data_IF_293750649154
#
_entry.id   IF_293750649154
#
_cell.length_a   1.000
_cell.length_b   1.000
_cell.length_c   1.000
_cell.angle_alpha   90.00
_cell.angle_beta   90.00
_cell.angle_gamma   90.00
#
_symmetry.space_group_name_H-M   'P 1'
#
loop_
_entity.id
_entity.type
_entity.pdbx_description
1 polymer ?
#
# COMPACT_ATOMS: atom_id res chain seq x y z
N UNK A 1 15.65 35.43 -55.05
CA UNK A 1 16.68 34.68 -54.50
C UNK A 1 16.11 34.15 -53.64
N UNK A 2 16.23 32.76 -53.25
CA UNK A 2 16.12 32.11 -52.33
C UNK A 2 16.88 32.57 -51.45
N UNK A 3 16.20 32.35 -49.68
CA UNK A 3 16.40 31.99 -48.72
C UNK A 3 15.47 31.28 -48.06
N UNK A 4 16.21 30.31 -47.44
CA UNK A 4 14.89 28.84 -46.95
C UNK A 4 15.57 28.99 -45.30
N UNK A 5 14.69 28.14 -44.49
CA UNK A 5 14.73 27.58 -43.39
C UNK A 5 15.23 28.42 -42.04
N UNK A 6 14.79 28.22 -40.64
CA UNK A 6 14.61 26.91 -40.06
C UNK A 6 13.29 27.05 -39.44
N UNK A 7 12.62 26.06 -39.16
CA UNK A 7 11.13 25.89 -38.30
C UNK A 7 12.58 25.72 -36.99
N UNK A 8 12.16 25.80 -36.02
CA UNK A 8 13.02 24.89 -34.67
C UNK A 8 11.57 24.75 -33.89
N UNK A 9 11.78 23.34 -34.05
CA UNK A 9 11.07 22.73 -32.94
C UNK A 9 11.72 22.28 -31.75
N UNK A 10 10.81 22.77 -30.75
CA UNK A 10 11.41 22.49 -29.38
C UNK A 10 10.55 21.34 -29.38
N UNK A 11 11.42 20.11 -29.33
CA UNK A 11 11.28 18.74 -29.08
C UNK A 11 11.10 19.07 -27.15
N UNK A 12 10.04 19.09 -26.51
CA UNK A 12 9.85 19.04 -25.05
C UNK A 12 10.02 17.55 -24.90
N UNK A 13 11.25 17.29 -24.68
CA UNK A 13 11.41 15.94 -23.78
C UNK A 13 10.99 15.49 -21.96
N UNK A 14 9.39 15.24 -22.18
CA UNK A 14 9.02 14.92 -20.81
C UNK A 14 9.52 13.70 -19.81
N UNK A 15 11.06 13.93 -18.95
CA UNK A 15 11.60 13.16 -18.40
C UNK A 15 10.52 12.59 -17.52
N UNK A 16 10.16 11.25 -17.81
CA UNK A 16 9.36 10.74 -16.63
C UNK A 16 10.02 10.30 -15.56
N UNK A 17 9.89 10.99 -14.57
CA UNK A 17 10.21 11.15 -13.40
C UNK A 17 9.42 9.92 -12.93
N UNK A 18 9.92 8.71 -12.72
CA UNK A 18 9.71 7.73 -11.43
C UNK A 18 8.96 8.81 -10.07
N UNK A 19 7.46 8.92 -10.60
CA UNK A 19 6.87 9.29 -9.45
C UNK A 19 6.81 8.47 -8.36
N UNK A 20 7.60 8.11 -7.05
CA UNK A 20 7.12 7.25 -6.09
C UNK A 20 6.11 7.91 -5.42
N UNK A 21 4.88 7.04 -6.04
CA UNK A 21 3.73 8.00 -5.40
C UNK A 21 4.00 8.19 -3.65
N UNK A 22 3.65 9.71 -3.35
CA UNK A 22 3.53 9.46 -2.25
C UNK A 22 2.27 9.40 -0.79
N UNK A 23 2.91 8.41 -0.24
CA UNK A 23 1.98 7.42 0.70
C UNK A 23 0.65 8.81 0.97
N UNK A 24 -0.50 8.60 1.07
CA UNK A 24 -1.77 9.43 1.17
C UNK A 24 -2.38 9.12 2.59
N UNK A 25 -3.56 9.67 3.44
CA UNK A 25 -4.48 9.78 4.21
C UNK A 25 -5.59 9.30 3.46
N UNK A 26 -6.03 8.85 2.35
CA UNK A 26 -6.88 8.78 1.51
C UNK A 26 -7.04 6.92 1.77
N UNK A 27 -8.24 6.26 2.17
CA UNK A 27 -8.82 4.84 2.31
C UNK A 27 -9.45 4.77 1.00
N UNK A 28 -9.19 4.09 -0.13
CA UNK A 28 -9.38 4.02 -1.47
C UNK A 28 -11.43 3.07 -1.34
N UNK A 29 -11.78 3.85 -1.87
CA UNK A 29 -13.34 2.91 -1.95
C UNK A 29 -13.34 2.04 -2.95
N UNK A 30 -12.67 2.06 -4.07
CA UNK A 30 -12.76 1.49 -5.39
C UNK A 30 -11.72 0.35 -4.74
N UNK A 31 -12.06 -1.06 -5.19
CA UNK A 31 -11.22 -2.17 -5.14
C UNK A 31 -10.02 -2.18 -6.06
N UNK A 32 -10.07 -1.56 -7.35
CA UNK A 32 -8.49 -1.65 -8.14
C UNK A 32 -7.63 -0.55 -7.38
N UNK A 33 -7.97 0.49 -6.61
CA UNK A 33 -7.34 1.54 -5.90
C UNK A 33 -6.91 1.17 -4.95
N UNK A 34 -7.78 0.42 -4.30
CA UNK A 34 -7.50 -0.20 -2.48
C UNK A 34 -6.23 -0.95 -2.81
N UNK A 35 -6.59 -1.88 -3.95
CA UNK A 35 -5.69 -3.54 -3.63
C UNK A 35 -4.32 -2.41 -4.57
N UNK A 36 -4.19 -2.02 -5.40
CA UNK A 36 -2.79 -1.02 -5.95
C UNK A 36 -1.95 -0.55 -4.14
N UNK A 37 -2.79 0.25 -3.78
CA UNK A 37 -2.39 0.44 -2.72
C UNK A 37 -2.19 0.13 -1.50
N UNK A 38 -2.79 -1.22 -0.89
CA UNK A 38 -2.44 -2.24 -0.37
C UNK A 38 -1.04 -3.20 -0.67
N UNK A 39 -1.31 -3.25 -1.74
CA UNK A 39 0.16 -3.72 -2.40
C UNK A 39 1.33 -3.56 -2.47
N UNK A 40 1.35 -1.70 -2.37
CA UNK A 40 2.80 -0.93 -2.50
C UNK A 40 3.32 -1.29 -0.72
N UNK A 41 2.83 -2.03 0.02
CA UNK A 41 3.50 -2.31 1.31
C UNK A 41 4.25 -3.25 1.23
N UNK A 42 4.25 -4.24 0.35
CA UNK A 42 5.55 -5.28 0.54
C UNK A 42 6.30 -5.25 -1.25
N UNK A 43 7.06 -5.93 -1.33
CA UNK A 43 8.02 -6.73 -2.44
C UNK A 43 7.20 -6.82 -3.44
N UNK A 44 6.96 -6.15 -4.97
CA UNK A 44 5.77 -6.68 -5.81
C UNK A 44 6.07 -8.34 -6.06
N UNK A 45 7.11 -9.49 -6.11
CA UNK A 45 6.74 -10.20 -6.38
C UNK A 45 6.01 -11.00 -5.22
N UNK A 46 5.72 -10.01 -3.75
CA UNK A 46 4.81 -10.67 -2.73
C UNK A 46 3.65 -9.97 -2.94
N UNK A 47 3.06 -9.16 -3.19
CA UNK A 47 2.18 -8.33 -3.22
C UNK A 47 1.18 -8.77 -4.09
N UNK A 48 2.19 -9.42 -5.73
CA UNK A 48 1.12 -9.42 -6.70
C UNK A 48 0.68 -10.73 -6.26
N UNK A 49 0.76 -11.68 -5.55
CA UNK A 49 0.41 -12.98 -5.19
C UNK A 49 -0.16 -13.11 -3.81
N UNK A 50 -0.14 -11.99 -2.94
CA UNK A 50 -0.98 -11.95 -1.34
C UNK A 50 -2.53 -11.84 -1.94
N UNK A 51 -3.17 -12.35 -0.57
CA UNK A 51 -4.69 -12.07 -0.28
C UNK A 51 -4.78 -10.49 0.06
N UNK A 52 -6.13 -10.17 -0.51
CA UNK A 52 -6.50 -8.52 -0.29
C UNK A 52 -7.39 -8.98 0.39
N UNK A 53 -7.49 -7.65 1.34
CA UNK A 53 -8.93 -7.89 2.25
C UNK A 53 -8.77 -6.40 2.65
N UNK A 54 -10.02 -6.05 2.64
CA UNK A 54 -10.92 -4.81 3.78
C UNK A 54 -10.91 -4.67 5.32
N UNK A 55 -10.43 -4.19 5.79
CA UNK A 55 -10.90 -4.20 7.65
C UNK A 55 -11.52 -3.29 7.96
N UNK A 56 -12.56 -3.59 8.27
CA UNK A 56 -13.53 -2.51 9.15
C UNK A 56 -13.57 -3.41 10.84
N UNK A 57 -14.30 -2.01 11.44
CA UNK A 57 -14.33 -2.11 12.96
C UNK A 57 -14.34 -3.64 13.44
N UNK A 58 -13.54 -3.52 15.01
CA UNK A 58 -12.99 -4.79 15.30
C UNK A 58 -12.67 -6.18 14.19
N UNK A 59 -11.67 -6.03 13.31
CA UNK A 59 -10.97 -6.29 12.33
C UNK A 59 -12.42 -7.54 11.67
N UNK A 60 -13.08 -6.96 11.15
CA UNK A 60 -14.59 -7.20 10.50
C UNK A 60 -13.60 -7.30 8.68
N UNK A 61 -13.53 -8.71 8.60
CA UNK A 61 -12.86 -8.74 7.11
C UNK A 61 -13.68 -8.87 5.77
N UNK A 62 -13.64 -8.06 5.11
CA UNK A 62 -14.31 -8.32 3.37
C UNK A 62 -12.94 -8.70 2.85
N UNK A 63 -13.41 -10.33 1.95
CA UNK A 63 -12.17 -10.10 1.14
C UNK A 63 -12.16 -9.55 -0.18
N UNK A 64 -10.99 -9.27 -1.06
CA UNK A 64 -10.79 -8.54 -2.53
C UNK A 64 -11.01 -9.09 -3.22
N UNK A 65 -9.72 -10.21 -2.89
CA UNK A 65 -8.73 -11.14 -3.98
C UNK A 65 -8.30 -12.23 -2.96
N UNK A 66 -8.49 -13.56 -3.22
CA UNK A 66 -7.61 -14.38 -2.63
C UNK A 66 -6.45 -14.78 -3.34
N UNK A 67 -5.17 -14.50 -2.35
CA UNK A 67 -3.66 -15.09 -2.72
C UNK A 67 -3.42 -16.18 -2.96
N UNK A 68 -2.27 -16.57 -3.15
CA UNK A 68 -1.32 -18.17 -3.10
C UNK A 68 -0.43 -18.55 -2.23
N UNK A 69 0.41 -17.26 -1.30
CA UNK A 69 1.63 -17.29 -1.09
C UNK A 69 1.55 -17.12 0.88
N UNK A 70 0.50 -17.06 1.28
CA UNK A 70 0.30 -17.16 2.66
C UNK A 70 0.77 -16.06 3.20
N UNK A 71 0.87 -14.59 2.15
CA UNK A 71 0.62 -12.91 2.77
C UNK A 71 -1.04 -12.27 2.71
N UNK A 72 -1.10 -11.76 3.12
CA UNK A 72 -2.49 -10.53 3.01
C UNK A 72 -2.04 -9.55 3.39
N UNK A 73 -2.88 -8.52 2.44
CA UNK A 73 -2.40 -7.43 2.58
C UNK A 73 -3.55 -6.29 2.50
N UNK A 74 -3.63 -5.53 3.37
CA UNK A 74 -4.82 -4.26 3.04
C UNK A 74 -4.06 -2.94 3.93
N UNK A 75 -4.79 -1.99 3.60
CA UNK A 75 -5.24 -0.46 3.98
C UNK A 75 -5.35 -0.25 5.25
N UNK A 76 -5.25 0.41 6.45
CA UNK A 76 -6.22 0.52 7.49
C UNK A 76 -6.89 1.83 7.71
N UNK A 77 -7.51 1.72 8.35
CA UNK A 77 -8.66 3.23 8.75
C UNK A 77 -7.93 4.93 8.45
N UNK A 78 -6.61 4.61 8.69
CA UNK A 78 -5.94 5.85 8.35
C UNK A 78 -5.37 5.73 7.41
N UNK A 79 -5.26 4.68 6.32
CA UNK A 79 -4.85 4.98 5.18
C UNK A 79 -3.30 4.37 5.07
N UNK A 80 -2.40 3.78 5.75
CA UNK A 80 -1.38 3.39 6.16
C UNK A 80 -1.60 1.99 5.60
N UNK A 81 -0.39 1.26 4.05
CA UNK A 81 -1.11 0.07 3.67
C UNK A 81 0.17 -1.06 4.16
N UNK A 82 -0.24 -2.06 4.59
CA UNK A 82 0.65 -3.10 5.26
C UNK A 82 0.26 -4.56 4.23
N UNK A 83 1.34 -5.24 4.44
CA UNK A 83 1.19 -6.94 4.14
C UNK A 83 1.80 -8.01 5.50
N UNK A 84 0.89 -9.03 6.09
CA UNK A 84 1.26 -9.41 6.79
C UNK A 84 1.17 -11.06 6.54
N UNK A 85 2.60 -11.98 7.12
CA UNK A 85 2.33 -13.22 7.21
C UNK A 85 1.12 -13.97 7.88
N UNK A 86 0.80 -14.99 7.91
CA UNK A 86 0.06 -15.60 8.86
C UNK A 86 -0.12 -15.20 10.72
N UNK A 87 1.40 -15.11 11.15
CA UNK A 87 1.74 -15.00 12.25
C UNK A 87 1.28 -13.39 12.71
N UNK A 88 1.93 -12.60 11.63
CA UNK A 88 1.54 -10.76 11.98
C UNK A 88 -0.14 -10.46 11.46
N UNK A 89 -0.76 -11.49 10.88
CA UNK A 89 -2.00 -11.00 10.81
C UNK A 89 -3.16 -11.49 12.12
N UNK A 90 -2.73 -12.72 12.73
CA UNK A 90 -2.61 -13.31 13.49
C UNK A 90 -2.75 -12.02 15.06
N UNK A 91 -1.47 -11.57 14.61
CA UNK A 91 -1.47 -10.14 15.79
C UNK A 91 -1.89 -8.93 15.52
N UNK A 92 -2.64 -8.41 14.10
CA UNK A 92 -3.12 -7.63 13.49
C UNK A 92 -4.85 -7.63 14.06
N UNK A 93 -5.13 -9.44 14.26
CA UNK A 93 -6.21 -9.43 14.38
C UNK A 93 -6.31 -9.64 16.02
N UNK A 94 -5.90 -9.67 16.93
CA UNK A 94 -5.76 -9.61 18.47
C UNK A 94 -5.55 -8.33 19.00
N UNK A 95 -4.90 -7.35 18.50
CA UNK A 95 -4.49 -5.89 19.02
C UNK A 95 -5.74 -5.58 18.65
N UNK A 96 -6.56 -5.37 17.20
CA UNK A 96 -8.11 -4.83 16.91
C UNK A 96 -9.04 -5.58 18.01
N UNK A 97 -8.95 -6.38 18.26
CA UNK A 97 -9.79 -6.97 18.95
C UNK A 97 -9.85 -7.02 20.63
N UNK A 98 -8.58 -6.09 20.72
CA UNK A 98 -7.70 -6.55 22.34
C UNK A 98 -7.96 -7.62 22.97
N UNK A 99 -7.40 -8.62 22.10
CA UNK A 99 -7.78 -10.12 22.68
C UNK A 99 -6.03 -10.29 22.80
N UNK A 100 -5.39 -11.43 23.25
CA UNK A 100 -3.87 -12.17 24.07
C UNK A 100 -3.19 -12.17 22.93
N UNK A 101 -2.35 -10.89 22.42
CA UNK A 101 -1.17 -11.41 21.12
C UNK A 101 -0.61 -13.04 21.00
N UNK A 102 -0.55 -13.38 20.28
CA UNK A 102 0.36 -14.69 19.65
C UNK A 102 1.79 -15.03 20.29
N UNK A 103 1.70 -16.05 21.15
CA UNK A 103 3.66 -15.97 21.18
C UNK A 103 4.21 -16.61 20.36
N UNK A 104 4.43 -16.20 19.08
CA UNK A 104 5.21 -16.28 17.55
C UNK A 104 5.78 -15.03 16.84
N UNK A 105 7.04 -15.51 16.46
CA UNK A 105 7.26 -14.67 15.62
C UNK A 105 6.44 -14.10 13.80
N UNK A 106 5.73 -13.23 13.59
CA UNK A 106 5.27 -13.09 12.41
C UNK A 106 5.99 -11.65 11.54
N UNK A 107 5.68 -11.52 10.28
CA UNK A 107 6.34 -10.46 9.53
C UNK A 107 5.19 -9.85 8.86
N UNK A 108 5.15 -8.42 9.50
CA UNK A 108 4.80 -7.24 8.26
C UNK A 108 5.66 -6.76 7.95
N UNK A 109 5.43 -6.09 6.31
CA UNK A 109 5.58 -4.96 5.73
C UNK A 109 5.11 -4.09 5.57
N UNK A 110 5.47 -2.50 5.74
CA UNK A 110 5.06 -1.56 5.57
C UNK A 110 6.50 -0.66 4.87
N UNK A 111 6.46 -0.62 3.65
CA UNK A 111 7.33 -0.36 2.61
C UNK A 111 7.10 1.10 1.90
N UNK A 112 5.67 1.50 2.35
CA UNK A 112 5.21 2.72 1.71
C UNK A 112 5.35 3.83 3.23
N UNK A 113 5.70 3.05 4.25
CA UNK A 113 6.13 4.04 5.19
C UNK A 113 4.23 4.40 5.96
N UNK A 114 4.87 5.44 6.92
CA UNK A 114 3.32 5.59 7.40
C UNK A 114 3.32 7.39 6.99
N UNK A 115 2.44 7.83 7.82
CA UNK A 115 1.46 9.46 7.27
C UNK A 115 2.46 10.12 8.48
N UNK A 116 3.41 9.95 9.53
CA UNK A 116 4.06 10.26 10.19
C UNK A 116 3.25 10.61 11.64
N UNK A 117 3.91 11.02 12.36
CA UNK A 117 3.00 11.39 13.55
C UNK A 117 3.87 12.61 14.59
N UNK A 118 3.24 13.58 15.01
CA UNK A 118 3.94 15.04 15.47
C UNK A 118 4.49 14.73 17.07
N UNK A 119 6.06 14.48 16.94
CA UNK A 119 6.83 14.80 18.29
C UNK A 119 6.24 15.89 19.17
N UNK A 120 5.77 17.01 18.39
CA UNK A 120 6.72 18.06 18.84
C UNK A 120 4.94 18.81 19.94
N UNK A 121 3.65 17.96 19.38
CA UNK A 121 2.21 18.51 19.48
C UNK A 121 1.48 17.22 19.38
N UNK A 122 1.98 16.28 20.62
CA UNK A 122 1.25 14.91 20.56
C UNK A 122 -0.20 14.91 20.44
#
# INVERSE_FOLDING_TARGET
MKLLFYLASVTLALSASSVAAELTAEVPQGDPEFTAKAMSAAPADLGKDATIIRIGDGFKVTPIKTGTNGWTCAVDTTGEPWCADAAGLEWFKAISTKAEPPDKTGFVYMLAGDLGTSNHDP
#
